data_IF_937194650356
#
_entry.id   IF_937194650356
#
_cell.length_a   1.000
_cell.length_b   1.000
_cell.length_c   1.000
_cell.angle_alpha   90.00
_cell.angle_beta   90.00
_cell.angle_gamma   90.00
#
_symmetry.space_group_name_H-M   'P 1'
#
loop_
_entity.id
_entity.type
_entity.pdbx_description
1 polymer ?
#
# COMPACT_ATOMS: atom_id res chain seq x y z
N UNK A 1 0.58 -27.58 -1.33
CA UNK A 1 0.35 -27.52 0.38
C UNK A 1 -0.51 -29.45 0.67
N UNK A 2 -0.31 -30.16 -0.11
CA UNK A 2 -0.27 -31.71 -0.27
C UNK A 2 0.91 -32.74 0.49
N UNK A 3 2.29 -32.09 0.67
CA UNK A 3 3.31 -32.50 0.77
C UNK A 3 3.08 -32.95 2.54
N UNK A 4 1.81 -32.41 3.37
CA UNK A 4 1.68 -33.52 4.88
C UNK A 4 0.38 -33.99 4.87
N UNK A 5 -0.72 -34.07 4.08
CA UNK A 5 -2.30 -34.75 3.98
C UNK A 5 -2.76 -33.91 5.14
N UNK A 6 -2.51 -32.44 5.60
CA UNK A 6 -3.30 -31.89 6.50
C UNK A 6 -4.29 -31.06 6.00
N UNK A 7 -5.55 -31.21 6.48
CA UNK A 7 -6.93 -30.18 5.94
C UNK A 7 -6.44 -28.65 6.36
N UNK A 8 -6.89 -27.35 5.76
CA UNK A 8 -6.77 -26.70 5.99
C UNK A 8 -7.23 -26.06 7.79
N UNK A 9 -8.21 -26.16 8.45
CA UNK A 9 -8.18 -26.33 9.72
C UNK A 9 -7.41 -26.74 10.24
N UNK A 10 -6.69 -28.09 10.59
CA UNK A 10 -5.72 -28.56 10.94
C UNK A 10 -4.75 -27.74 11.13
N UNK A 11 -4.15 -26.96 9.77
CA UNK A 11 -2.92 -26.11 9.46
C UNK A 11 -3.49 -25.25 10.73
N UNK A 12 -4.84 -24.42 10.01
CA UNK A 12 -5.05 -22.98 11.10
C UNK A 12 -4.99 -22.96 12.52
N UNK A 13 -5.32 -24.15 13.20
CA UNK A 13 -5.46 -24.74 14.60
C UNK A 13 -3.83 -24.98 14.84
N UNK A 14 -3.14 -25.41 14.28
CA UNK A 14 -1.79 -26.03 14.35
C UNK A 14 -0.91 -24.59 14.13
N UNK A 15 -1.44 -23.33 13.80
CA UNK A 15 -0.75 -22.20 13.11
C UNK A 15 -1.05 -21.48 14.36
N UNK A 16 -1.91 -21.66 14.99
CA UNK A 16 -3.22 -20.35 16.45
C UNK A 16 -4.08 -19.71 15.18
N UNK A 17 -4.12 -19.67 14.21
CA UNK A 17 -4.94 -18.77 13.15
C UNK A 17 -5.93 -19.22 12.78
N UNK A 18 -7.12 -18.53 12.25
CA UNK A 18 -8.69 -18.56 11.75
C UNK A 18 -8.76 -19.35 10.66
N UNK A 19 -9.69 -20.39 9.95
CA UNK A 19 -9.36 -21.05 8.94
C UNK A 19 -9.43 -19.95 7.69
N UNK A 20 -10.39 -19.12 8.05
CA UNK A 20 -10.50 -18.20 6.81
C UNK A 20 -9.06 -17.09 6.35
N UNK A 21 -8.00 -17.34 7.63
CA UNK A 21 -6.92 -16.58 7.17
C UNK A 21 -6.05 -17.83 6.29
N UNK A 22 -5.80 -19.11 6.25
CA UNK A 22 -5.34 -20.29 5.52
C UNK A 22 -6.27 -20.35 4.37
N UNK A 23 -7.28 -20.13 3.94
CA UNK A 23 -8.44 -20.11 2.89
C UNK A 23 -7.82 -18.88 2.36
N UNK A 24 -7.66 -17.55 2.38
CA UNK A 24 -7.23 -16.09 1.89
C UNK A 24 -6.12 -16.60 1.71
N UNK A 25 -4.96 -16.86 2.52
CA UNK A 25 -3.52 -16.84 2.20
C UNK A 25 -3.26 -18.09 0.64
N UNK A 26 -3.94 -18.83 0.78
CA UNK A 26 -3.55 -20.10 -0.30
C UNK A 26 -4.12 -19.27 -1.44
N UNK A 27 -5.27 -18.71 -1.52
CA UNK A 27 -6.16 -18.25 -2.87
C UNK A 27 -5.64 -16.75 -3.35
N UNK A 28 -5.20 -16.34 -2.15
CA UNK A 28 -3.71 -14.99 -2.73
C UNK A 28 -2.70 -14.87 -3.40
N UNK A 29 -2.04 -16.26 -3.14
CA UNK A 29 -0.71 -16.93 -3.43
C UNK A 29 -1.10 -18.19 -3.85
N UNK A 30 -1.49 -18.65 -5.40
CA UNK A 30 -1.95 -19.80 -5.82
C UNK A 30 -0.50 -20.28 -6.18
N UNK A 31 0.27 -21.28 -5.50
CA UNK A 31 1.54 -22.04 -6.28
C UNK A 31 0.95 -23.33 -6.34
N UNK A 32 1.07 -23.62 -8.06
CA UNK A 32 0.64 -24.76 -8.63
C UNK A 32 0.84 -25.15 -7.40
N UNK A 33 1.02 -26.54 -7.29
CA UNK A 33 1.26 -27.96 -6.72
C UNK A 33 1.39 -27.75 -5.32
N UNK A 34 2.35 -27.04 -4.33
CA UNK A 34 2.39 -26.80 -3.76
C UNK A 34 3.17 -25.49 -3.00
N UNK A 35 2.79 -25.25 -1.83
CA UNK A 35 2.78 -23.97 -1.05
C UNK A 35 3.96 -23.54 -0.68
N UNK A 36 4.31 -22.04 -1.52
CA UNK A 36 5.98 -21.90 -1.32
C UNK A 36 5.71 -20.39 -0.37
N UNK A 37 5.61 -20.36 0.72
CA UNK A 37 5.82 -19.51 1.33
C UNK A 37 7.09 -18.00 0.97
N UNK A 38 8.15 -18.44 0.86
CA UNK A 38 9.01 -17.73 0.65
C UNK A 38 8.58 -17.18 -1.54
N UNK A 39 7.72 -17.52 -2.12
CA UNK A 39 7.42 -17.58 -2.76
C UNK A 39 6.17 -16.50 -2.82
N UNK A 40 5.08 -16.78 -1.97
CA UNK A 40 3.91 -15.75 -1.44
C UNK A 40 4.82 -14.81 -0.93
N UNK A 41 6.18 -14.53 -0.02
CA UNK A 41 6.79 -13.33 0.23
C UNK A 41 6.72 -12.22 -0.70
N UNK A 42 7.85 -12.80 -1.77
CA UNK A 42 8.32 -12.16 -2.71
C UNK A 42 7.36 -11.42 -3.63
N UNK A 43 6.11 -12.11 -3.62
CA UNK A 43 4.73 -11.34 -4.38
C UNK A 43 4.38 -10.60 -3.18
N UNK A 44 4.19 -10.53 -2.25
CA UNK A 44 3.61 -9.55 -1.34
C UNK A 44 4.66 -8.10 -1.21
N UNK A 45 5.85 -8.61 -1.38
CA UNK A 45 6.65 -7.75 -1.41
C UNK A 45 7.02 -6.78 -2.74
N UNK A 46 6.84 -7.97 -3.64
CA UNK A 46 6.31 -7.16 -5.39
C UNK A 46 5.16 -6.16 -5.33
N UNK A 47 4.04 -6.47 -4.68
CA UNK A 47 2.84 -5.97 -4.53
C UNK A 47 2.90 -4.24 -3.43
N UNK A 48 3.48 -5.05 -2.45
CA UNK A 48 3.76 -3.56 -1.71
C UNK A 48 4.79 -2.28 -2.35
N UNK A 49 6.10 -2.86 -3.63
CA UNK A 49 6.64 -1.95 -4.35
C UNK A 49 5.94 -1.64 -5.41
N UNK A 50 5.17 -2.67 -6.06
CA UNK A 50 4.34 -1.90 -7.38
C UNK A 50 3.05 -0.85 -7.09
N UNK A 51 2.51 -1.36 -5.77
CA UNK A 51 1.56 -0.16 -5.28
C UNK A 51 2.09 1.20 -5.26
N UNK A 52 1.26 1.73 -6.18
CA UNK A 52 2.10 3.24 -6.80
C UNK A 52 1.84 4.15 -5.98
N UNK A 53 3.55 4.26 -4.88
CA UNK A 53 3.25 5.60 -3.81
C UNK A 53 3.31 7.09 -4.80
N UNK A 54 3.59 6.80 -6.33
CA UNK A 54 3.84 7.87 -6.75
C UNK A 54 2.40 8.20 -7.81
N UNK A 55 1.33 7.65 -7.42
CA UNK A 55 0.47 8.04 -8.46
C UNK A 55 -0.10 9.08 -7.70
N UNK A 56 -0.26 9.46 -6.36
CA UNK A 56 -0.87 10.58 -6.59
C UNK A 56 0.22 12.19 -6.49
N UNK A 57 1.12 12.27 -6.38
CA UNK A 57 2.13 13.03 -6.66
C UNK A 57 1.96 13.00 -8.43
N UNK A 58 1.62 12.48 -9.23
CA UNK A 58 1.44 11.88 -10.78
C UNK A 58 0.28 12.68 -10.89
N UNK A 59 -0.67 12.64 -10.23
CA UNK A 59 -2.04 13.61 -10.72
C UNK A 59 -1.38 15.05 -11.05
N UNK A 60 -1.82 15.77 -12.25
CA UNK A 60 -0.96 17.00 -12.56
C UNK A 60 -1.91 18.17 -11.04
N UNK A 61 -3.01 18.28 -10.85
CA UNK A 61 -3.80 18.83 -9.95
C UNK A 61 -3.12 18.81 -8.47
N UNK A 62 -2.72 18.04 -8.24
CA UNK A 62 -2.33 17.35 -6.73
C UNK A 62 -0.71 18.37 -6.90
N UNK A 63 -0.03 17.73 -7.94
CA UNK A 63 1.26 18.38 -8.41
C UNK A 63 1.23 19.72 -8.13
N UNK A 64 0.65 20.38 -8.65
CA UNK A 64 0.92 21.80 -8.77
C UNK A 64 0.13 22.51 -7.71
N UNK A 65 -0.40 22.09 -7.38
CA UNK A 65 -1.38 22.35 -5.70
C UNK A 65 0.02 22.56 -4.47
N UNK A 66 0.51 21.23 -4.41
CA UNK A 66 2.07 21.22 -3.58
C UNK A 66 3.10 22.22 -3.79
N UNK A 67 3.29 22.13 -5.43
CA UNK A 67 4.40 23.13 -5.76
C UNK A 67 3.89 24.37 -5.41
N UNK A 68 2.69 24.67 -6.09
CA UNK A 68 2.15 26.41 -5.41
C UNK A 68 2.44 26.96 -3.80
N UNK A 69 2.00 25.44 -2.90
CA UNK A 69 1.83 25.48 -1.57
C UNK A 69 3.45 25.90 -1.14
N UNK A 70 4.51 25.06 -1.98
CA UNK A 70 5.85 25.24 -1.49
C UNK A 70 6.54 26.59 -1.92
N UNK A 71 6.17 27.42 -3.17
CA UNK A 71 6.49 28.69 -3.40
C UNK A 71 6.26 29.66 -2.16
N UNK A 72 5.12 28.95 -1.64
CA UNK A 72 4.51 30.11 -0.44
C UNK A 72 5.13 29.83 0.88
N UNK A 73 6.17 28.92 0.92
CA UNK A 73 6.70 28.67 1.84
C UNK A 73 5.84 27.89 2.83
N UNK A 74 4.63 26.83 2.59
CA UNK A 74 3.95 26.52 3.15
C UNK A 74 5.06 24.91 3.89
N UNK A 75 4.58 24.58 4.95
CA UNK A 75 4.93 22.97 5.16
C UNK A 75 4.27 22.34 4.84
N UNK A 76 4.74 21.04 4.61
CA UNK A 76 3.89 20.01 3.90
C UNK A 76 2.81 19.79 4.50
N UNK A 77 2.63 19.72 6.28
CA UNK A 77 1.61 19.65 6.98
C UNK A 77 0.73 20.73 6.56
N UNK A 78 1.03 21.86 6.60
CA UNK A 78 0.25 22.88 5.87
C UNK A 78 -0.32 22.64 4.76
N UNK A 79 0.10 22.25 3.83
CA UNK A 79 -0.08 21.94 2.76
C UNK A 79 -1.33 20.29 2.52
N UNK A 80 -0.84 19.46 3.13
CA UNK A 80 -2.02 18.16 3.66
C UNK A 80 -3.11 19.00 4.71
N UNK A 81 -3.10 19.98 5.27
CA UNK A 81 -4.18 20.34 6.15
C UNK A 81 -5.22 21.31 5.19
N UNK A 82 -4.29 22.12 4.20
CA UNK A 82 -5.42 22.85 3.20
C UNK A 82 -6.23 21.84 2.28
N UNK A 83 -5.20 21.20 1.69
CA UNK A 83 -5.72 20.00 0.70
C UNK A 83 -7.03 19.35 1.34
N UNK A 84 -7.29 18.90 2.50
CA UNK A 84 -8.17 18.26 3.33
C UNK A 84 -9.16 19.17 3.64
N UNK A 85 -9.04 20.62 3.67
CA UNK A 85 -10.23 21.86 3.43
C UNK A 85 -10.46 22.28 2.29
N UNK A 86 -9.68 22.46 1.52
CA UNK A 86 -10.56 23.16 -0.24
C UNK A 86 -10.95 22.02 -0.92
N UNK A 87 -10.83 20.61 -0.57
CA UNK A 87 -11.49 19.43 -1.31
C UNK A 87 -12.17 18.43 -0.06
N UNK A 88 -12.88 19.06 0.82
CA UNK A 88 -13.13 17.81 1.70
C UNK A 88 -14.05 16.63 1.29
N UNK A 89 -14.66 16.72 -0.19
CA UNK A 89 -15.35 15.71 -0.51
C UNK A 89 -14.31 14.65 -1.68
N UNK A 90 -13.65 14.49 -1.85
CA UNK A 90 -12.50 14.43 -3.09
C UNK A 90 -11.35 13.94 -2.01
N UNK A 91 -11.36 12.54 -1.36
CA UNK A 91 -10.20 11.97 -0.39
C UNK A 91 -9.44 11.53 -1.41
N UNK A 92 -9.58 11.56 -3.16
CA UNK A 92 -8.52 11.41 -4.15
C UNK A 92 -7.03 12.37 -4.27
N UNK A 93 -7.67 13.80 -3.79
CA UNK A 93 -7.00 15.16 -3.84
C UNK A 93 -6.01 14.90 -2.54
N UNK A 94 -6.33 14.32 -1.17
CA UNK A 94 -5.86 14.41 -0.02
C UNK A 94 -4.52 13.62 -0.45
N UNK A 95 -3.74 14.13 0.12
CA UNK A 95 -2.23 13.95 0.19
C UNK A 95 -1.53 13.88 1.57
N UNK A 96 -0.97 13.07 2.31
CA UNK A 96 -0.03 13.07 3.46
C UNK A 96 1.22 14.06 3.12
N UNK A 97 1.91 14.63 4.17
CA UNK A 97 2.86 15.47 4.36
C UNK A 97 4.03 14.02 4.26
N UNK A 98 3.91 13.24 4.44
CA UNK A 98 5.24 12.36 4.77
C UNK A 98 4.92 11.77 3.31
N UNK A 99 4.06 11.71 2.31
CA UNK A 99 4.10 11.75 1.05
C UNK A 99 4.90 12.98 0.28
N UNK A 100 4.40 13.97 0.52
CA UNK A 100 5.10 14.90 -0.14
C UNK A 100 6.63 15.39 0.47
N UNK A 101 7.29 15.14 1.56
CA UNK A 101 7.75 15.57 2.12
C UNK A 101 9.00 13.60 1.33
N UNK A 102 8.76 13.07 1.12
CA UNK A 102 9.31 11.89 0.18
C UNK A 102 9.66 12.16 -1.18
N UNK A 103 8.07 12.45 -2.03
CA UNK A 103 8.64 13.31 -3.40
C UNK A 103 9.55 14.50 -2.88
N UNK A 104 9.71 15.82 -2.42
CA UNK A 104 10.92 16.61 -2.38
C UNK A 104 12.02 16.06 -2.60
N UNK A 105 12.03 15.11 -1.62
CA UNK A 105 13.66 13.95 -1.64
C UNK A 105 13.74 13.01 -2.69
N UNK A 106 12.85 13.46 -3.56
CA UNK A 106 12.76 12.41 -4.62
C UNK A 106 13.00 13.35 -6.06
N UNK A 107 12.90 14.00 -5.76
CA UNK A 107 12.60 15.16 -6.82
C UNK A 107 14.38 15.83 -7.14
N UNK A 108 14.83 15.51 -8.15
CA UNK A 108 16.57 15.67 -8.42
C UNK A 108 16.72 17.42 -8.64
#
# INVERSE_FOLDING_TARGET
>A
MKAQSKNQAEIARCLGRDRSTISRELRRNPTGDSYSAVAAQRQAETRRRERPLTAKMECPDINEYVRQGLTHYWSPEQITGRLRRDFPDDPQRHVSHQTIYAWIDADP
#
